data_IF_964398516753
#
_entry.id   IF_964398516753
#
_cell.length_a   1.000
_cell.length_b   1.000
_cell.length_c   1.000
_cell.angle_alpha   90.00
_cell.angle_beta   90.00
_cell.angle_gamma   90.00
#
_symmetry.space_group_name_H-M   'P 1'
#
loop_
_entity.id
_entity.type
_entity.pdbx_description
1 polymer ?
#
# COMPACT_ATOMS: atom_id res chain seq x y z
N UNK A 1 -24.71 5.84 -17.59
CA UNK A 1 -24.08 4.96 -18.03
C UNK A 1 -24.14 3.65 -18.38
N UNK A 2 -24.50 3.18 -19.15
CA UNK A 2 -24.94 2.20 -19.42
C UNK A 2 -23.99 1.01 -18.51
N UNK A 3 -22.65 1.02 -18.63
CA UNK A 3 -21.80 0.11 -17.87
C UNK A 3 -21.50 0.01 -17.23
N UNK A 4 -21.28 -1.04 -16.01
CA UNK A 4 -21.28 -1.32 -14.42
C UNK A 4 -20.09 -1.11 -14.16
N UNK A 5 -18.78 -1.37 -14.83
CA UNK A 5 -17.50 -1.17 -14.31
C UNK A 5 -16.52 -1.17 -15.85
N UNK A 6 -15.64 -0.46 -15.52
CA UNK A 6 -14.58 -0.52 -16.54
C UNK A 6 -12.94 0.16 -16.24
N UNK A 7 -11.73 -0.56 -16.72
CA UNK A 7 -10.55 -0.47 -15.73
C UNK A 7 -9.90 1.33 -16.47
N UNK A 8 -10.45 1.08 -17.57
CA UNK A 8 -10.40 2.35 -18.35
C UNK A 8 -10.49 3.70 -17.45
N UNK A 9 -11.33 3.45 -16.80
CA UNK A 9 -12.59 4.73 -15.87
C UNK A 9 -11.13 5.13 -14.73
N UNK A 10 -10.02 4.25 -14.71
CA UNK A 10 -9.09 5.04 -13.14
C UNK A 10 -8.09 6.28 -14.25
N UNK A 11 -7.41 6.19 -15.37
CA UNK A 11 -7.47 7.10 -16.48
C UNK A 11 -7.82 8.25 -16.67
N UNK A 12 -9.39 7.92 -16.42
CA UNK A 12 -10.12 9.64 -16.80
C UNK A 12 -10.00 10.50 -15.91
N UNK A 13 -10.13 11.91 -16.38
CA UNK A 13 -10.12 12.79 -15.38
C UNK A 13 -11.48 13.31 -14.69
N UNK A 14 -12.84 12.00 -15.14
CA UNK A 14 -13.76 12.80 -14.87
C UNK A 14 -14.13 12.26 -13.27
N UNK A 15 -14.48 13.01 -12.52
CA UNK A 15 -14.95 13.02 -11.21
C UNK A 15 -16.03 11.18 -10.97
N UNK A 16 -16.84 11.92 -11.36
CA UNK A 16 -18.07 10.87 -11.76
C UNK A 16 -17.44 9.05 -12.18
N UNK A 17 -16.67 9.45 -13.07
CA UNK A 17 -16.25 7.88 -13.42
C UNK A 17 -15.37 7.51 -12.34
N UNK A 18 -14.00 8.09 -12.03
CA UNK A 18 -13.41 7.93 -11.08
C UNK A 18 -14.14 7.36 -9.54
N UNK A 19 -15.08 7.89 -9.17
CA UNK A 19 -15.91 7.61 -8.28
C UNK A 19 -16.66 6.10 -8.08
N UNK A 20 -17.34 5.92 -9.41
CA UNK A 20 -17.73 4.63 -9.97
C UNK A 20 -16.90 3.35 -10.31
N UNK A 21 -15.89 3.78 -10.54
CA UNK A 21 -14.50 2.62 -10.50
C UNK A 21 -14.06 2.12 -9.07
N UNK A 22 -13.98 3.05 -8.16
CA UNK A 22 -13.87 2.67 -6.54
C UNK A 22 -14.94 2.11 -6.15
N UNK A 23 -16.06 2.25 -6.45
CA UNK A 23 -17.44 1.53 -5.90
C UNK A 23 -17.67 0.20 -6.40
N UNK A 24 -17.53 0.19 -8.05
CA UNK A 24 -18.00 -0.93 -8.48
C UNK A 24 -16.74 -1.94 -8.74
N UNK A 25 -15.18 -1.60 -8.09
CA UNK A 25 -14.20 -2.50 -8.27
C UNK A 25 -14.37 -3.94 -7.68
N UNK A 26 -14.07 -5.07 -8.90
CA UNK A 26 -14.03 -5.97 -8.43
C UNK A 26 -13.23 -6.57 -7.15
N UNK A 27 -12.95 -7.89 -6.60
CA UNK A 27 -12.26 -7.79 -5.26
C UNK A 27 -10.70 -7.91 -5.81
N UNK A 28 -10.10 -8.24 -6.66
CA UNK A 28 -9.19 -8.49 -7.17
C UNK A 28 -8.43 -7.08 -6.89
N UNK A 29 -9.02 -6.43 -7.76
CA UNK A 29 -8.32 -4.76 -8.22
C UNK A 29 -8.55 -4.12 -6.45
N UNK A 30 -9.65 -4.46 -5.68
CA UNK A 30 -9.73 -3.93 -4.20
C UNK A 30 -8.81 -4.37 -3.47
N UNK A 31 -8.05 -5.29 -3.85
CA UNK A 31 -6.88 -5.98 -2.96
C UNK A 31 -5.62 -4.82 -3.09
N UNK A 32 -5.40 -4.11 -3.75
CA UNK A 32 -4.36 -3.29 -4.33
C UNK A 32 -5.18 -1.53 -3.47
N UNK A 33 -6.32 -1.26 -3.14
CA UNK A 33 -6.40 -0.12 -2.16
C UNK A 33 -5.97 -0.31 -0.89
N UNK A 34 -5.99 -1.40 -0.68
CA UNK A 34 -5.69 -2.03 0.78
C UNK A 34 -4.34 -1.69 1.26
N UNK A 35 -3.64 -1.37 0.45
CA UNK A 35 -1.93 -0.60 0.81
C UNK A 35 -1.83 0.23 1.73
N UNK A 36 -0.70 -0.54 2.80
CA UNK A 36 -0.62 0.78 3.20
C UNK A 36 1.11 0.99 3.58
N UNK A 37 1.32 2.62 3.98
CA UNK A 37 2.80 2.51 3.97
C UNK A 37 3.55 1.91 5.39
N UNK A 38 4.58 2.11 4.68
CA UNK A 38 5.79 0.83 5.39
C UNK A 38 6.50 1.80 6.30
N UNK A 39 7.30 1.16 7.51
CA UNK A 39 8.02 2.31 8.37
C UNK A 39 8.98 2.78 7.72
N UNK A 40 9.69 3.78 8.35
CA UNK A 40 11.10 4.00 7.74
C UNK A 40 12.31 2.66 7.72
N UNK A 41 12.41 1.90 8.41
CA UNK A 41 13.26 1.42 8.85
C UNK A 41 12.91 0.08 7.18
N UNK A 42 11.44 -0.20 7.48
CA UNK A 42 11.22 -1.60 5.96
C UNK A 42 11.32 -1.14 5.10
N UNK A 43 10.86 0.42 4.86
CA UNK A 43 11.31 1.10 3.57
C UNK A 43 12.55 1.10 2.89
N UNK A 44 13.68 1.65 4.34
CA UNK A 44 15.23 1.04 3.60
C UNK A 44 15.48 -0.29 3.36
N UNK A 45 15.30 -1.25 3.96
CA UNK A 45 15.06 -2.83 3.29
C UNK A 45 14.73 -3.18 2.66
N UNK A 46 13.73 -2.79 2.29
CA UNK A 46 12.92 -3.71 0.79
C UNK A 46 12.52 -2.75 -0.23
N UNK A 47 13.06 -1.40 -0.25
CA UNK A 47 12.86 0.23 -0.82
C UNK A 47 11.97 0.00 -1.44
N UNK A 48 11.05 -0.24 -0.81
CA UNK A 48 9.67 0.02 -1.19
C UNK A 48 8.30 1.26 -0.32
N UNK A 49 7.74 1.98 -0.67
CA UNK A 49 6.52 2.96 0.02
C UNK A 49 5.42 1.97 0.47
N UNK A 50 5.04 1.09 0.07
CA UNK A 50 3.75 1.14 0.50
C UNK A 50 3.62 -1.04 0.31
N UNK A 51 3.03 -1.90 0.97
CA UNK A 51 2.84 -3.02 0.83
C UNK A 51 1.01 -2.85 1.01
N UNK A 52 0.19 -4.26 0.13
CA UNK A 52 -1.08 -4.65 0.33
C UNK A 52 -0.74 -5.07 1.76
N UNK A 53 -1.84 -4.58 2.91
CA UNK A 53 -2.27 -5.26 4.22
C UNK A 53 -2.36 -6.75 4.11
N UNK A 54 -2.06 -7.72 5.04
CA UNK A 54 -2.71 -8.89 5.27
C UNK A 54 -2.85 -9.08 6.76
N UNK A 55 -3.42 -10.29 7.23
CA UNK A 55 -3.36 -11.27 8.15
C UNK A 55 -2.38 -10.89 9.19
N UNK A 56 -2.23 -10.59 10.66
CA UNK A 56 -1.17 -10.83 11.57
C UNK A 56 0.05 -10.05 10.68
N UNK A 57 -0.13 -9.01 10.14
CA UNK A 57 0.80 -7.68 9.79
C UNK A 57 0.78 -6.56 11.16
N UNK A 58 1.53 -6.76 11.63
CA UNK A 58 1.89 -5.53 12.81
C UNK A 58 1.69 -3.94 12.13
N UNK A 59 0.82 -3.34 12.49
CA UNK A 59 0.30 -1.69 12.12
C UNK A 59 0.25 -0.87 13.44
N UNK A 60 0.64 0.26 13.35
CA UNK A 60 0.38 1.70 14.09
C UNK A 60 -0.63 2.07 13.37
N UNK A 61 -1.54 2.81 14.28
CA UNK A 61 -2.34 3.54 13.88
C UNK A 61 -1.76 5.45 13.89
N UNK A 62 -1.76 5.98 13.06
CA UNK A 62 -1.13 7.20 12.31
C UNK A 62 -2.75 8.56 12.69
N UNK A 63 -3.50 8.22 12.54
CA UNK A 63 -4.54 9.09 12.63
C UNK A 63 -5.63 9.02 13.23
N UNK A 64 -6.48 9.53 14.02
CA UNK A 64 -7.74 9.40 14.73
C UNK A 64 -7.72 9.31 15.86
N UNK A 65 -9.18 8.58 16.68
CA UNK A 65 -9.10 8.00 18.07
C UNK A 65 -8.01 7.11 18.56
N UNK A 66 -7.66 6.55 17.85
CA UNK A 66 -7.06 5.32 18.01
C UNK A 66 -4.99 5.47 17.90
N UNK A 67 -5.06 6.70 17.19
CA UNK A 67 -3.64 7.07 17.20
C UNK A 67 -2.82 6.62 18.09
N UNK A 68 -1.45 6.35 17.65
CA UNK A 68 -0.10 6.05 18.30
C UNK A 68 -0.23 4.29 18.76
N UNK A 69 -1.55 3.73 18.67
CA UNK A 69 -1.72 2.03 19.07
C UNK A 69 -1.06 1.50 18.32
N UNK A 70 -0.47 0.92 18.62
CA UNK A 70 -0.17 -0.70 17.52
C UNK A 70 -0.91 -1.77 17.59
N UNK A 71 -1.22 -2.65 16.52
CA UNK A 71 -1.57 -4.17 17.21
C UNK A 71 -1.71 -4.71 15.66
N UNK A 72 -1.90 -6.02 15.53
CA UNK A 72 -1.91 -7.04 14.54
C UNK A 72 -3.23 -7.17 14.02
N UNK A 73 -2.97 -7.12 12.86
CA UNK A 73 -4.55 -7.35 12.31
C UNK A 73 -5.18 -8.48 11.71
N UNK A 74 -6.74 -8.47 12.51
CA UNK A 74 -7.21 -9.82 12.80
C UNK A 74 -8.10 -9.93 11.32
N UNK A 75 -8.43 -8.92 10.49
CA UNK A 75 -9.01 -9.19 9.59
C UNK A 75 -8.93 -8.34 8.43
N UNK A 76 -8.85 -8.47 7.24
CA UNK A 76 -8.72 -7.77 5.90
C UNK A 76 -9.88 -7.94 5.18
N UNK A 77 -10.91 -6.98 5.05
CA UNK A 77 -12.12 -6.97 4.15
C UNK A 77 -11.86 -6.36 2.90
N UNK A 78 -11.40 -7.21 1.80
CA UNK A 78 -11.96 -6.84 0.89
C UNK A 78 -13.43 -5.82 -0.14
N UNK A 79 -14.51 -6.22 0.22
CA UNK A 79 -15.62 -6.01 0.19
C UNK A 79 -15.95 -4.71 1.15
N UNK A 80 -15.34 -3.93 1.86
CA UNK A 80 -15.73 -2.85 2.19
C UNK A 80 -14.22 -1.89 2.24
N UNK A 81 -13.23 -2.77 2.04
CA UNK A 81 -12.07 -1.99 1.83
C UNK A 81 -11.85 -1.80 3.17
N UNK A 82 -11.87 -2.35 4.10
CA UNK A 82 -11.43 -1.89 5.82
C UNK A 82 -10.64 -3.05 6.23
N UNK A 83 -10.20 -2.23 7.38
CA UNK A 83 -8.90 -3.57 8.27
C UNK A 83 -9.99 -3.43 9.57
N UNK A 84 -9.64 -4.47 10.54
CA UNK A 84 -9.90 -4.54 11.45
C UNK A 84 -8.63 -4.58 12.47
N UNK A 85 -8.44 -4.22 13.82
CA UNK A 85 -7.46 -4.26 14.33
C UNK A 85 -7.21 -5.57 15.81
N UNK A 86 -6.63 -6.20 16.12
CA UNK A 86 -6.82 -6.80 17.55
C UNK A 86 -6.51 -5.84 18.18
N UNK A 87 -7.55 -6.22 19.52
CA UNK A 87 -7.35 -4.66 21.15
C UNK A 87 -7.92 -3.38 20.57
N UNK A 88 -8.19 -2.79 19.21
CA UNK A 88 -8.39 -1.66 19.08
C UNK A 88 -10.78 -1.85 18.74
N UNK A 89 -10.70 -2.09 19.69
CA UNK A 89 -12.57 -1.76 19.83
C UNK A 89 -13.07 -0.70 20.52
N UNK A 90 -14.33 -1.00 20.22
CA UNK A 90 -15.44 0.04 21.41
C UNK A 90 -16.54 -0.74 21.48
N UNK A 91 -16.89 0.13 22.51
CA UNK A 91 -18.13 -0.50 23.21
C UNK A 91 -19.46 -0.19 22.99
N UNK A 92 -20.62 -1.58 22.56
CA UNK A 92 -21.93 -1.15 22.24
C UNK A 92 -23.01 -0.69 23.34
N UNK A 93 -23.87 -0.01 23.18
CA UNK A 93 -24.90 0.03 24.58
C UNK A 93 -24.76 -1.06 25.15
N UNK A 94 -24.84 -1.87 24.88
CA UNK A 94 -25.35 -3.59 25.37
C UNK A 94 -24.24 -4.15 25.64
N UNK A 95 -23.05 -3.39 26.07
CA UNK A 95 -21.66 -4.08 26.97
C UNK A 95 -20.69 -4.67 26.17
N UNK A 96 -21.14 -5.29 24.43
CA UNK A 96 -20.51 -5.62 24.00
C UNK A 96 -19.24 -4.96 23.34
N UNK A 97 -17.97 -5.62 22.61
CA UNK A 97 -16.62 -5.54 22.49
C UNK A 97 -16.91 -5.60 20.86
N UNK A 98 -16.65 -4.38 20.35
CA UNK A 98 -16.73 -4.50 18.44
C UNK A 98 -15.51 -3.82 17.99
N UNK A 99 -14.61 -4.64 17.01
CA UNK A 99 -13.34 -4.00 16.31
C UNK A 99 -14.13 -2.90 15.89
N UNK A 100 -13.28 -1.81 16.10
CA UNK A 100 -13.53 -0.47 14.93
C UNK A 100 -12.61 -1.23 13.84
N UNK A 101 -13.25 -0.91 12.40
CA UNK A 101 -12.98 -0.73 11.38
C UNK A 101 -12.16 0.40 10.51
N UNK A 102 -10.74 0.36 10.15
CA UNK A 102 -10.27 1.81 9.91
C UNK A 102 -9.40 1.51 8.47
N UNK A 103 -9.05 2.60 7.58
CA UNK A 103 -9.25 2.78 6.55
C UNK A 103 -7.66 2.22 6.54
N UNK A 104 -6.47 1.80 5.41
CA UNK A 104 -5.43 0.94 5.40
C UNK A 104 -4.68 2.42 5.68
N UNK A 105 -5.30 4.00 4.78
CA UNK A 105 -4.12 4.88 4.35
C UNK A 105 -3.64 5.77 5.80
N UNK A 106 -4.85 5.25 7.33
CA UNK A 106 -4.39 5.52 8.24
C UNK A 106 -3.92 4.66 8.69
N UNK A 107 -2.85 3.99 8.23
CA UNK A 107 -2.22 2.86 8.88
C UNK A 107 -1.14 3.02 8.46
N UNK A 108 0.17 2.24 9.11
CA UNK A 108 1.48 1.76 8.69
C UNK A 108 2.22 1.13 9.28
N UNK A 109 2.93 0.36 8.58
CA UNK A 109 2.92 -1.27 8.73
C UNK A 109 4.24 -1.03 9.49
N UNK A 110 4.29 -1.59 10.46
CA UNK A 110 6.00 -1.84 11.53
C UNK A 110 6.74 -2.95 10.98
N UNK A 111 5.70 -4.24 10.96
CA UNK A 111 6.24 -5.21 11.19
C UNK A 111 5.17 -6.22 9.63
N UNK A 112 6.15 -7.21 8.75
CA UNK A 112 5.28 -7.63 8.00
C UNK A 112 4.96 -9.07 7.90
N UNK A 113 3.78 -10.16 7.90
CA UNK A 113 4.15 -10.88 8.07
C UNK A 113 4.53 -11.64 6.40
N UNK A 114 5.57 -12.51 6.51
CA UNK A 114 6.35 -13.04 5.17
C UNK A 114 6.27 -14.48 4.96
N UNK A 115 5.31 -15.38 5.95
CA UNK A 115 5.12 -16.36 5.69
C UNK A 115 4.75 -17.04 4.20
N UNK A 116 3.79 -15.85 3.23
CA UNK A 116 3.62 -16.15 1.87
C UNK A 116 5.13 -16.18 1.05
N UNK A 117 5.41 -17.10 0.38
CA UNK A 117 6.51 -17.07 -0.89
C UNK A 117 6.08 -16.27 -1.78
N UNK A 118 4.75 -15.93 -2.05
CA UNK A 118 4.28 -15.03 -3.56
C UNK A 118 4.43 -13.62 -2.71
N UNK A 119 3.98 -12.94 -1.58
CA UNK A 119 4.70 -12.05 -0.89
C UNK A 119 5.75 -11.95 -0.83
N UNK A 120 6.63 -12.38 -0.48
CA UNK A 120 7.71 -12.40 -0.72
C UNK A 120 8.76 -12.37 -2.09
N UNK A 121 8.51 -13.17 -3.30
CA UNK A 121 8.87 -12.43 -4.27
C UNK A 121 7.88 -11.30 -5.20
N UNK A 122 7.06 -10.71 -4.33
CA UNK A 122 6.92 -9.79 -5.23
C UNK A 122 7.32 -8.55 -4.49
N UNK A 123 7.82 -8.55 -3.42
CA UNK A 123 8.75 -7.18 -2.40
C UNK A 123 10.18 -7.74 -3.05
N UNK A 124 10.64 -8.55 -3.10
CA UNK A 124 11.56 -8.51 -4.23
C UNK A 124 11.75 -8.81 -5.45
N UNK A 125 10.89 -9.36 -6.74
CA UNK A 125 10.71 -8.27 -7.62
C UNK A 125 10.80 -6.80 -7.90
N UNK A 126 10.20 -6.07 -6.86
CA UNK A 126 10.39 -4.39 -6.67
C UNK A 126 11.54 -4.20 -6.94
N UNK A 127 12.21 -4.66 -5.73
CA UNK A 127 13.86 -4.46 -5.18
C UNK A 127 14.57 -4.12 -6.52
N UNK A 128 15.04 -5.68 -7.30
CA UNK A 128 15.37 -5.82 -8.22
C UNK A 128 15.32 -4.62 -9.36
N UNK A 129 13.98 -4.79 -10.07
CA UNK A 129 13.75 -3.27 -10.34
C UNK A 129 14.51 -1.78 -10.42
N UNK A 130 14.36 -1.60 -9.01
CA UNK A 130 14.60 -0.14 -8.79
C UNK A 130 16.27 -0.26 -8.68
N UNK A 131 16.75 -1.59 -8.37
CA UNK A 131 17.98 -1.68 -8.55
C UNK A 131 18.73 -1.51 -9.95
N UNK A 132 18.14 -2.37 -10.74
CA UNK A 132 18.43 -2.03 -12.14
C UNK A 132 18.43 -0.45 -12.92
N UNK A 133 17.09 0.42 -12.16
CA UNK A 133 16.97 1.25 -12.87
C UNK A 133 18.01 2.13 -11.93
N UNK A 134 18.73 1.97 -10.95
CA UNK A 134 19.79 2.98 -10.24
C UNK A 134 21.07 2.82 -10.96
N UNK A 135 21.23 1.42 -11.90
CA UNK A 135 22.52 0.98 -12.63
C UNK A 135 21.74 1.86 -14.16
N UNK A 136 21.12 1.86 -14.25
CA UNK A 136 20.97 2.87 -15.79
C UNK A 136 21.00 4.16 -14.99
N UNK A 137 20.64 4.74 -14.44
CA UNK A 137 20.09 6.12 -13.92
C UNK A 137 22.20 6.58 -14.17
N UNK A 138 22.92 5.84 -13.16
CA UNK A 138 24.37 5.43 -13.07
C UNK A 138 24.95 5.78 -14.70
N UNK A 139 24.75 5.00 -15.38
CA UNK A 139 25.50 4.44 -16.86
C UNK A 139 25.18 5.97 -17.80
N UNK A 140 23.58 6.32 -17.66
CA UNK A 140 23.40 7.94 -18.19
C UNK A 140 24.27 8.79 -17.85
N UNK A 141 24.11 8.88 -16.48
CA UNK A 141 25.21 9.85 -15.61
C UNK A 141 26.72 9.85 -16.05
N UNK A 142 27.17 9.39 -16.38
CA UNK A 142 28.57 9.16 -17.06
C UNK A 142 29.10 9.15 -18.01
N UNK A 143 27.39 8.59 -18.93
CA UNK A 143 27.79 9.47 -20.45
C UNK A 143 28.05 10.69 -20.96
N UNK A 144 26.79 11.26 -20.13
CA UNK A 144 26.53 12.69 -20.04
C UNK A 144 28.08 13.80 -19.60
N UNK A 145 28.53 13.13 -18.37
CA UNK A 145 29.90 13.61 -17.92
C UNK A 145 30.71 13.54 -19.23
N UNK A 146 30.62 12.44 -19.64
CA UNK A 146 32.40 12.04 -21.15
C UNK A 146 31.75 13.00 -21.89
N UNK A 147 30.53 13.50 -22.47
CA UNK A 147 30.17 14.25 -23.43
C UNK A 147 30.02 15.47 -23.28
N UNK A 148 30.23 16.32 -21.49
CA UNK A 148 29.95 17.83 -21.65
C UNK A 148 31.88 17.53 -21.37
N UNK A 149 33.22 16.70 -20.89
CA UNK A 149 33.99 16.86 -20.93
C UNK A 149 35.00 16.75 -22.36
N UNK A 150 34.15 16.36 -23.57
CA UNK A 150 34.76 16.25 -25.05
C UNK A 150 34.10 17.62 -25.93
N UNK A 151 33.32 18.49 -25.19
CA UNK A 151 32.85 19.55 -25.56
C UNK A 151 33.56 21.12 -25.31
N UNK A 152 34.40 20.60 -24.31
CA UNK A 152 35.02 22.09 -23.55
C UNK A 152 36.38 21.87 -23.83
N UNK A 153 37.12 20.87 -24.99
CA UNK A 153 38.38 20.49 -25.44
C UNK A 153 38.24 21.03 -26.93
#
# INVERSE_FOLDING_TARGET
>A
MKQKFSTSWISSIQVRKQRKYRYNAPLHLRHKFLSANLSKELRAKYSKRNVPLRKDDEVLVMRGKFSKKKGKILLVNLKTSKVKIVGLTRKKVDGTEINVPFDPSNLQIIDLNLDDKKRLKDIKREEKKIEERKEEVRKELEKKNVSVKSESK
#
